data_IF_955110920674
#
_entry.id   IF_955110920674
#
_cell.length_a   1.000
_cell.length_b   1.000
_cell.length_c   1.000
_cell.angle_alpha   90.00
_cell.angle_beta   90.00
_cell.angle_gamma   90.00
#
_symmetry.space_group_name_H-M   'P 1'
#
loop_
_entity.id
_entity.type
_entity.pdbx_description
1 polymer ?
#
# COMPACT_ATOMS: atom_id res chain seq x y z
N UNK A 1 3.29 -9.52 13.79
CA UNK A 1 3.36 -8.75 12.44
C UNK A 1 2.33 -7.68 12.31
N UNK A 2 2.22 -6.45 11.62
CA UNK A 2 1.51 -5.38 11.31
C UNK A 2 0.49 -5.91 10.28
N UNK A 3 -1.10 -6.00 10.69
CA UNK A 3 -1.87 -6.35 10.51
C UNK A 3 -3.04 -4.92 10.02
N UNK A 4 -3.31 -5.44 8.55
CA UNK A 4 -3.65 -4.00 7.49
C UNK A 4 -5.20 -4.87 6.75
N UNK A 5 -6.01 -3.46 7.15
CA UNK A 5 -7.48 -3.55 6.40
C UNK A 5 -7.51 -2.83 5.02
N UNK A 6 -8.22 -3.02 3.82
CA UNK A 6 -8.06 -1.74 2.31
C UNK A 6 -8.93 -0.66 2.79
N UNK A 7 -8.67 0.60 2.46
CA UNK A 7 -9.30 1.32 2.75
C UNK A 7 -10.26 1.30 1.08
N UNK A 8 -12.02 1.77 1.80
CA UNK A 8 -12.96 2.06 0.74
C UNK A 8 -12.59 2.67 -0.10
N UNK A 9 -12.33 1.97 -1.75
CA UNK A 9 -11.86 2.76 -2.83
C UNK A 9 -12.48 3.95 -3.31
N UNK A 10 -13.51 4.29 -3.02
CA UNK A 10 -14.45 6.03 -3.06
C UNK A 10 -13.08 6.97 -2.02
N UNK A 11 -13.06 6.56 -0.68
CA UNK A 11 -11.90 7.52 -0.19
C UNK A 11 -10.78 7.43 -0.94
N UNK A 12 -9.83 6.56 -1.63
CA UNK A 12 -8.61 6.71 -2.73
C UNK A 12 -8.98 7.45 -3.75
N UNK A 13 -10.30 7.52 -4.57
CA UNK A 13 -11.01 8.21 -5.68
C UNK A 13 -10.90 9.64 -5.64
N UNK A 14 -11.56 10.28 -4.19
CA UNK A 14 -11.69 11.18 -3.69
C UNK A 14 -10.62 12.30 -3.71
N UNK A 15 -9.14 11.83 -3.30
CA UNK A 15 -7.78 12.14 -3.60
C UNK A 15 -6.97 12.30 -5.40
N UNK A 16 -7.91 11.45 -6.37
CA UNK A 16 -7.63 11.35 -7.38
C UNK A 16 -7.69 12.40 -8.33
N UNK A 17 -6.99 12.82 -9.24
CA UNK A 17 -7.56 13.46 -10.58
C UNK A 17 -7.19 12.28 -12.09
N UNK A 18 -8.20 12.61 -12.96
CA UNK A 18 -8.07 11.28 -13.89
C UNK A 18 -6.49 11.82 -14.91
N UNK A 19 -6.03 13.17 -14.96
CA UNK A 19 -4.62 13.76 -15.36
C UNK A 19 -3.66 12.82 -14.28
N UNK A 20 -3.93 12.27 -13.32
CA UNK A 20 -2.37 11.52 -12.92
C UNK A 20 -2.12 10.64 -13.50
N UNK A 21 -1.05 10.73 -13.31
CA UNK A 21 0.05 9.14 -13.50
C UNK A 21 0.23 8.73 -12.18
N UNK A 22 -0.33 7.59 -11.99
CA UNK A 22 0.35 6.43 -11.01
C UNK A 22 1.15 5.12 -10.97
N UNK A 23 1.75 5.71 -9.82
CA UNK A 23 2.83 4.53 -9.54
C UNK A 23 2.16 3.96 -8.45
N UNK A 24 2.43 2.21 -8.46
CA UNK A 24 1.85 1.60 -7.77
C UNK A 24 2.69 0.78 -6.35
N UNK A 25 2.68 0.86 -5.38
CA UNK A 25 3.82 0.47 -4.55
C UNK A 25 3.15 -0.73 -3.69
N UNK A 26 3.70 -2.27 -3.45
CA UNK A 26 2.68 -2.68 -2.72
C UNK A 26 3.49 -3.85 -1.93
N UNK A 27 3.66 -3.92 -0.59
CA UNK A 27 4.56 -4.55 0.14
C UNK A 27 4.13 -6.02 0.26
N UNK A 28 5.01 -6.91 0.10
CA UNK A 28 4.88 -8.11 -0.17
C UNK A 28 5.09 -9.23 1.11
N UNK A 29 4.89 -8.43 2.00
CA UNK A 29 5.71 -9.34 3.51
C UNK A 29 3.99 -9.23 4.66
N UNK A 30 3.74 -8.23 5.63
CA UNK A 30 2.70 -8.35 6.09
C UNK A 30 1.47 -7.86 6.05
N UNK A 31 1.65 -6.98 5.08
CA UNK A 31 0.18 -6.87 4.01
C UNK A 31 -0.14 -7.75 3.08
N UNK A 32 0.78 -8.49 2.75
CA UNK A 32 0.19 -9.80 1.97
C UNK A 32 -0.68 -10.52 2.49
N UNK A 33 0.03 -10.96 3.75
CA UNK A 33 -0.25 -12.12 4.50
C UNK A 33 -2.05 -11.81 5.12
N UNK A 34 -2.22 -10.73 5.25
CA UNK A 34 -3.53 -9.64 5.44
C UNK A 34 -4.27 -9.93 4.01
N UNK A 35 -4.03 -10.24 3.05
CA UNK A 35 -4.85 -10.03 1.84
C UNK A 35 -5.28 -8.93 1.29
N UNK A 36 -4.38 -7.84 1.55
CA UNK A 36 -4.43 -6.16 1.32
C UNK A 36 -3.25 -5.55 0.78
N UNK A 37 -1.87 -6.11 0.66
CA UNK A 37 -1.08 -5.67 0.04
C UNK A 37 -0.32 -7.36 -1.23
N UNK A 38 0.57 -7.37 -1.38
CA UNK A 38 1.11 -8.34 -2.17
C UNK A 38 0.96 -8.19 -3.20
N UNK A 39 0.75 -9.38 -4.13
CA UNK A 39 0.48 -9.21 -5.85
C UNK A 39 -1.32 -8.97 -5.88
N UNK A 40 -1.64 -9.53 -5.48
CA UNK A 40 -3.35 -9.39 -5.21
C UNK A 40 -3.62 -8.11 -5.03
N UNK A 41 -3.44 -7.87 -3.82
CA UNK A 41 -3.79 -6.34 -3.45
C UNK A 41 -3.16 -5.35 -5.01
N UNK A 42 -2.20 -5.34 -5.44
CA UNK A 42 -1.36 -4.50 -6.21
C UNK A 42 -2.42 -4.58 -7.61
N UNK A 43 -2.57 -5.80 -7.88
CA UNK A 43 -3.67 -6.25 -9.35
C UNK A 43 -5.07 -5.52 -9.09
N UNK A 44 -5.62 -6.07 -7.76
CA UNK A 44 -6.68 -5.65 -7.60
C UNK A 44 -7.00 -4.15 -7.55
N UNK A 45 -6.41 -3.67 -7.01
CA UNK A 45 -6.23 -1.93 -7.19
C UNK A 45 -6.25 -1.42 -8.26
N UNK A 46 -5.37 -2.06 -9.12
CA UNK A 46 -4.77 -1.82 -10.57
C UNK A 46 -5.86 -1.86 -11.70
N UNK A 47 -6.63 -2.90 -11.39
CA UNK A 47 -7.76 -3.00 -12.23
C UNK A 47 -9.05 -2.07 -11.88
N UNK A 48 -9.26 -1.98 -10.59
CA UNK A 48 -10.22 -0.79 -9.98
C UNK A 48 -10.22 0.61 -11.02
N UNK A 49 -8.22 1.15 -10.66
CA UNK A 49 -8.20 1.99 -11.03
C UNK A 49 -8.06 2.26 -12.73
N UNK A 50 -8.07 1.44 -13.20
CA UNK A 50 -8.34 0.95 -15.08
C UNK A 50 -9.89 1.22 -15.47
N UNK A 51 -10.52 0.72 -14.68
CA UNK A 51 -12.15 0.68 -15.11
C UNK A 51 -12.64 1.58 -14.59
N UNK A 52 -11.80 2.79 -13.68
CA UNK A 52 -12.17 3.66 -13.54
C UNK A 52 -11.84 4.97 -14.46
N UNK A 53 -11.40 4.68 -15.47
CA UNK A 53 -10.53 5.48 -16.28
C UNK A 53 -9.28 6.43 -15.44
N UNK A 54 -8.39 6.31 -14.70
CA UNK A 54 -6.92 6.07 -14.09
C UNK A 54 -5.98 5.90 -14.87
N UNK A 55 -5.16 6.36 -15.00
CA UNK A 55 -4.11 5.96 -15.50
C UNK A 55 -2.38 5.19 -14.62
N UNK A 56 -2.69 3.67 -14.41
CA UNK A 56 -1.37 3.60 -13.70
C UNK A 56 -0.23 3.27 -14.55
N UNK A 57 1.15 3.71 -14.30
CA UNK A 57 2.04 3.89 -15.19
C UNK A 57 3.13 2.90 -14.68
N UNK A 58 3.51 2.43 -13.58
CA UNK A 58 4.38 1.35 -12.93
C UNK A 58 4.09 1.05 -11.84
N UNK A 59 4.61 -0.25 -11.48
CA UNK A 59 4.39 -0.55 -10.07
C UNK A 59 5.54 -1.32 -9.61
N UNK A 60 5.47 -1.76 -7.99
CA UNK A 60 6.67 -2.03 -7.27
C UNK A 60 5.97 -2.99 -6.24
N UNK A 61 6.59 -4.33 -6.40
CA UNK A 61 6.40 -5.46 -5.77
C UNK A 61 7.42 -5.77 -4.89
N UNK A 62 7.45 -5.27 -3.74
CA UNK A 62 8.44 -5.95 -3.13
C UNK A 62 8.35 -5.92 -0.92
N UNK A 63 9.38 -6.45 -0.64
CA UNK A 63 9.50 -6.55 0.77
C UNK A 63 10.77 -6.27 1.40
N UNK A 64 10.93 -5.44 2.92
CA UNK A 64 9.88 -4.79 3.26
C UNK A 64 9.58 -3.31 2.73
N UNK A 65 8.15 -2.83 2.70
CA UNK A 65 8.38 -1.34 1.96
C UNK A 65 8.78 -0.62 3.58
N UNK A 66 8.62 -0.90 4.52
CA UNK A 66 8.96 -0.49 6.08
C UNK A 66 10.80 -0.42 6.22
N UNK A 67 11.31 -0.90 5.36
CA UNK A 67 12.91 -0.70 5.17
C UNK A 67 13.40 0.55 4.46
N UNK A 68 13.93 1.49 4.90
CA UNK A 68 14.16 2.68 3.92
C UNK A 68 15.33 2.56 2.57
N UNK A 69 15.81 1.76 3.24
CA UNK A 69 17.43 0.87 2.00
C UNK A 69 16.55 0.67 0.92
N UNK A 70 15.94 -0.17 1.07
CA UNK A 70 14.93 -1.27 0.14
C UNK A 70 13.98 -0.31 -0.98
N UNK A 71 13.25 0.98 0.14
CA UNK A 71 12.36 1.57 -0.79
C UNK A 71 13.14 2.16 -1.71
N UNK A 72 14.41 3.48 -1.59
CA UNK A 72 15.70 3.82 -2.57
C UNK A 72 16.12 2.60 -3.36
N UNK A 73 16.08 1.45 -2.79
CA UNK A 73 17.05 1.13 -4.17
C UNK A 73 16.02 0.35 -5.49
N UNK A 74 14.47 0.05 -4.70
CA UNK A 74 13.39 -0.30 -5.72
C UNK A 74 12.36 0.45 -6.57
N UNK A 75 12.14 1.51 -5.70
CA UNK A 75 10.85 2.25 -6.32
C UNK A 75 11.64 3.32 -7.10
N UNK A 76 11.62 3.71 -8.27
CA UNK A 76 11.84 4.86 -8.88
C UNK A 76 10.42 4.95 -9.94
N UNK A 77 9.89 5.72 -9.56
CA UNK A 77 8.06 6.17 -9.40
C UNK A 77 8.31 6.97 -10.55
N UNK A 78 7.45 6.72 -11.74
CA UNK A 78 6.89 7.45 -13.09
C UNK A 78 6.15 8.26 -13.11
N UNK A 79 5.34 8.32 -11.81
CA UNK A 79 4.08 8.64 -11.48
C UNK A 79 4.07 10.09 -10.32
N UNK A 80 3.36 11.00 -11.17
CA UNK A 80 3.01 11.83 -10.12
C UNK A 80 2.42 11.63 -8.76
N UNK A 81 1.81 10.72 -8.79
CA UNK A 81 0.93 9.96 -7.47
C UNK A 81 1.41 8.56 -7.03
N UNK A 82 1.57 8.44 -5.90
CA UNK A 82 1.99 6.96 -5.33
C UNK A 82 1.20 6.57 -4.46
N UNK A 83 0.45 5.36 -5.18
CA UNK A 83 -0.36 4.82 -4.02
C UNK A 83 0.18 3.60 -3.79
N UNK A 84 0.17 3.68 -2.41
CA UNK A 84 0.84 2.67 -1.01
C UNK A 84 -0.17 1.73 -0.53
N UNK A 85 0.23 0.40 -0.74
CA UNK A 85 -0.21 -0.44 -0.42
C UNK A 85 0.62 -0.95 1.03
N UNK A 86 0.99 -0.64 2.21
CA UNK A 86 1.58 -0.63 3.44
C UNK A 86 1.18 -0.01 4.37
N UNK A 87 1.15 -0.76 5.67
CA UNK A 87 0.65 -0.05 6.62
C UNK A 87 2.20 1.50 6.84
N UNK A 88 1.37 2.27 8.18
CA UNK A 88 1.73 4.02 8.45
C UNK A 88 3.10 3.47 8.05
N UNK A 89 4.27 2.66 8.73
CA UNK A 89 5.86 2.68 8.70
C UNK A 89 5.75 2.71 7.16
N UNK A 90 5.24 1.79 6.15
CA UNK A 90 5.52 1.90 4.70
C UNK A 90 5.38 2.85 4.04
N UNK A 91 4.11 3.61 4.68
CA UNK A 91 3.78 4.53 3.63
C UNK A 91 4.82 5.81 3.88
N UNK A 92 4.70 6.29 5.72
CA UNK A 92 5.74 7.40 5.92
C UNK A 92 7.23 7.08 4.76
N UNK A 93 7.78 5.99 4.72
CA UNK A 93 8.85 6.11 4.28
C UNK A 93 8.91 6.14 3.14
N UNK A 94 7.84 6.00 1.90
CA UNK A 94 7.55 6.15 0.50
C UNK A 94 7.30 7.81 0.72
N UNK A 95 6.54 8.46 1.41
CA UNK A 95 6.05 9.43 1.75
C UNK A 95 7.57 10.78 1.75
N UNK A 96 8.37 10.24 2.75
CA UNK A 96 9.40 10.94 3.00
C UNK A 96 10.66 11.14 2.05
N UNK A 97 10.61 9.97 1.60
CA UNK A 97 11.86 9.52 -0.17
C UNK A 97 11.47 10.10 -1.21
N UNK A 98 9.93 10.28 -0.71
CA UNK A 98 9.19 11.05 -2.69
C UNK A 98 8.37 12.65 -2.58
N UNK A 99 9.36 13.36 -1.82
CA UNK A 99 8.71 14.78 -0.88
C UNK A 99 7.99 15.54 -2.16
N UNK A 100 8.71 15.29 -3.48
CA UNK A 100 7.74 15.96 -4.34
C UNK A 100 6.89 15.49 -5.54
N UNK A 101 6.11 14.41 -4.69
CA UNK A 101 5.33 13.35 -5.16
C UNK A 101 4.43 13.02 -4.75
N UNK A 102 2.93 13.01 -4.64
CA UNK A 102 1.59 13.23 -3.82
C UNK A 102 1.80 11.30 -3.19
N UNK A 103 1.91 11.30 -2.59
CA UNK A 103 1.76 9.55 -1.51
C UNK A 103 0.28 9.15 -1.11
N UNK A 104 -0.24 8.52 -1.53
CA UNK A 104 -1.61 7.92 -1.02
C UNK A 104 -1.49 6.97 -0.14
N UNK A 105 -2.04 6.61 0.48
CA UNK A 105 -2.00 5.40 1.46
C UNK A 105 -3.26 4.70 1.55
N UNK A 106 -3.27 3.65 0.93
CA UNK A 106 -4.66 2.51 0.85
C UNK A 106 -4.94 2.05 1.74
N UNK A 107 -3.85 1.36 2.38
CA UNK A 107 -4.46 0.47 3.53
C UNK A 107 -4.60 1.55 4.86
N UNK A 108 -5.46 0.92 5.92
CA UNK A 108 -5.41 1.40 7.72
C UNK A 108 -4.47 0.30 8.00
N UNK A 109 -3.40 0.78 8.78
CA UNK A 109 -2.78 0.01 10.09
C UNK A 109 -3.68 0.06 11.27
N UNK A 110 -4.37 -1.36 11.42
CA UNK A 110 -4.79 -1.83 12.09
C UNK A 110 -4.36 -2.54 13.72
N UNK A 111 -3.46 -2.83 13.74
CA UNK A 111 -2.28 -3.11 14.77
C UNK A 111 -1.71 -4.31 14.73
N UNK A 112 -1.05 -5.14 16.21
CA UNK A 112 -0.28 -5.87 15.88
C UNK A 112 -0.87 -7.36 15.79
N UNK A 113 -0.75 -8.28 15.27
CA UNK A 113 -1.00 -9.65 15.06
C UNK A 113 -0.02 -10.74 14.96
N UNK A 114 -0.45 -12.00 15.08
CA UNK A 114 0.10 -13.02 15.53
C UNK A 114 -0.66 -13.86 14.84
N UNK A 115 -0.08 -15.00 14.15
CA UNK A 115 -0.58 -16.76 13.94
C UNK A 115 -1.48 -17.17 14.94
N UNK A 116 -2.77 -17.84 14.73
CA UNK A 116 -3.08 -19.01 15.63
C UNK A 116 -2.66 -20.97 14.92
N UNK A 117 -3.01 -21.85 15.71
CA UNK A 117 -2.51 -22.83 15.45
C UNK A 117 -2.90 -23.27 13.95
N UNK A 118 -4.45 -22.46 13.75
CA UNK A 118 -4.96 -23.03 12.68
C UNK A 118 -4.54 -21.77 10.97
N UNK A 119 -3.42 -21.13 11.60
CA UNK A 119 -3.05 -19.97 10.40
C UNK A 119 -3.53 -18.69 10.43
N UNK A 120 -4.94 -18.24 10.96
CA UNK A 120 -5.54 -17.35 11.25
C UNK A 120 -5.10 -16.29 11.67
N UNK A 121 -5.18 -14.94 11.53
CA UNK A 121 -4.19 -13.93 12.22
C UNK A 121 -5.58 -13.59 13.06
N UNK A 122 -5.14 -13.11 14.06
CA UNK A 122 -5.28 -12.63 14.98
C UNK A 122 -4.97 -11.11 16.03
N UNK A 123 -5.60 -10.42 16.58
CA UNK A 123 -4.94 -9.28 16.86
C UNK A 123 -4.36 -9.56 18.51
N UNK A 124 -3.44 -9.29 18.73
CA UNK A 124 -2.72 -9.03 19.99
C UNK A 124 -2.55 -7.75 20.80
N UNK A 125 -2.71 -6.19 19.55
CA UNK A 125 -2.93 -5.24 19.79
C UNK A 125 -3.63 -4.19 19.08
N UNK A 126 -4.91 -3.93 19.15
CA UNK A 126 -5.86 -2.42 18.18
C UNK A 126 -4.78 -1.29 18.11
N UNK A 127 -4.65 -0.98 17.21
CA UNK A 127 -3.81 0.64 17.31
C UNK A 127 -4.82 1.86 16.91
N UNK A 128 -6.16 1.07 16.64
CA UNK A 128 -7.37 2.34 16.78
C UNK A 128 -7.88 2.43 18.39
N UNK A 129 -7.56 3.73 18.45
CA UNK A 129 -8.82 4.12 20.02
C UNK A 129 -10.30 4.47 19.59
#
# INVERSE_FOLDING_TARGET
MIVTEKKPFGMIKAKLKKSDKISIVSCNMCARLCETGGKEGLEEIKEKLKEDGYNPVDEFLFSPVCDRTMVKKVVKPKGNVILVLACDAGFVNIKSEFKNKTAIQVLDTVGLGAFDENKNIFLIKEFKE
#
